data_IF_691732715791
#
_entry.id   IF_691732715791
#
_cell.length_a   1.000
_cell.length_b   1.000
_cell.length_c   1.000
_cell.angle_alpha   90.00
_cell.angle_beta   90.00
_cell.angle_gamma   90.00
#
_symmetry.space_group_name_H-M   'P 1'
#
loop_
_entity.id
_entity.type
_entity.pdbx_description
1 polymer ?
#
# COMPACT_ATOMS: atom_id res chain seq x y z
N UNK A 1 40.50 -28.09 14.90
CA UNK A 1 39.32 -27.11 14.25
C UNK A 1 39.70 -26.31 13.13
N UNK A 2 39.47 -26.55 11.65
CA UNK A 2 40.00 -25.71 10.89
C UNK A 2 39.22 -24.14 10.93
N UNK A 3 39.94 -23.07 10.97
CA UNK A 3 38.81 -22.10 10.65
C UNK A 3 39.67 -21.14 9.71
N UNK A 4 38.37 -21.23 8.27
CA UNK A 4 38.66 -20.52 7.50
C UNK A 4 38.29 -18.94 7.90
N UNK A 5 38.82 -18.24 7.54
CA UNK A 5 38.93 -16.87 7.36
C UNK A 5 39.41 -16.23 6.04
N UNK A 6 37.83 -15.96 5.60
CA UNK A 6 37.65 -14.84 4.36
C UNK A 6 37.72 -13.49 4.51
N UNK A 7 39.04 -12.81 4.20
CA UNK A 7 38.71 -11.48 4.33
C UNK A 7 38.78 -10.31 3.48
N UNK A 8 37.36 -10.02 3.23
CA UNK A 8 36.84 -9.00 2.22
C UNK A 8 37.62 -7.72 2.14
N UNK A 9 37.98 -7.63 1.50
CA UNK A 9 39.06 -6.31 0.97
C UNK A 9 37.82 -4.96 0.44
N UNK A 10 37.94 -4.03 1.44
CA UNK A 10 36.88 -3.02 0.88
C UNK A 10 38.20 -1.83 -0.23
N UNK A 11 37.22 -1.91 -1.81
CA UNK A 11 37.77 -1.11 -2.55
C UNK A 11 37.37 -0.26 -2.64
N UNK A 12 37.07 1.40 -2.35
CA UNK A 12 36.28 2.64 -3.02
C UNK A 12 36.90 2.65 -4.75
N UNK A 13 35.91 2.45 -5.32
CA UNK A 13 35.98 3.11 -7.30
C UNK A 13 35.29 4.25 -7.27
N UNK A 14 35.38 5.49 -7.61
CA UNK A 14 35.68 7.00 -8.09
C UNK A 14 35.63 7.00 -9.44
N UNK A 15 34.62 7.07 -10.34
CA UNK A 15 34.58 6.76 -11.94
C UNK A 15 34.37 8.35 -11.88
N UNK A 16 35.13 9.20 -13.09
CA UNK A 16 35.45 10.64 -13.35
C UNK A 16 34.34 11.30 -13.95
N UNK A 17 33.08 10.72 -14.04
CA UNK A 17 31.95 11.05 -14.32
C UNK A 17 30.80 11.16 -13.10
N UNK A 18 30.38 12.52 -12.85
CA UNK A 18 29.35 12.74 -11.22
C UNK A 18 28.03 12.09 -11.27
N UNK A 19 28.46 10.58 -11.32
CA UNK A 19 26.89 9.56 -11.16
C UNK A 19 27.26 8.66 -9.81
N UNK A 20 26.40 9.05 -8.97
CA UNK A 20 26.32 8.56 -7.62
C UNK A 20 25.49 7.38 -7.80
N UNK A 21 26.60 5.94 -7.45
CA UNK A 21 26.11 4.23 -7.24
C UNK A 21 25.83 4.11 -6.09
N UNK A 22 24.72 4.17 -5.63
CA UNK A 22 24.12 3.52 -4.46
C UNK A 22 24.69 1.90 -4.03
N UNK A 23 25.98 1.85 -3.75
CA UNK A 23 26.14 0.34 -2.99
C UNK A 23 25.56 -0.28 -2.13
N UNK A 24 24.56 -1.14 -2.14
CA UNK A 24 24.45 -1.37 -1.27
C UNK A 24 25.53 -2.69 -0.46
N UNK A 25 25.77 -2.31 0.95
CA UNK A 25 26.73 -2.65 1.60
C UNK A 25 25.84 -4.15 2.67
N UNK A 26 26.07 -5.52 2.14
CA UNK A 26 26.13 -6.26 2.84
C UNK A 26 26.86 -6.50 3.73
N UNK A 27 26.42 -6.77 5.58
CA UNK A 27 27.60 -7.22 6.29
C UNK A 27 27.11 -8.44 7.09
N UNK A 28 27.74 -9.55 6.52
CA UNK A 28 27.29 -10.82 7.29
C UNK A 28 28.58 -10.69 8.71
N UNK A 29 27.41 -10.82 9.99
CA UNK A 29 27.83 -11.56 11.45
C UNK A 29 27.58 -12.92 11.48
N UNK A 30 28.94 -13.62 11.94
CA UNK A 30 29.53 -15.36 12.50
C UNK A 30 29.30 -14.31 13.84
N UNK A 31 28.17 -15.11 14.89
CA UNK A 31 28.54 -15.22 16.05
C UNK A 31 29.92 -16.27 16.60
N UNK A 32 30.35 -15.16 17.40
CA UNK A 32 31.88 -16.27 17.83
C UNK A 32 31.29 -15.95 19.79
N UNK A 33 30.99 -17.63 20.29
CA UNK A 33 31.26 -17.64 21.56
C UNK A 33 32.73 -17.72 21.94
N UNK A 34 32.83 -16.84 23.36
CA UNK A 34 33.94 -17.18 24.38
C UNK A 34 33.69 -17.14 25.54
N UNK A 35 33.90 -18.67 26.47
CA UNK A 35 33.50 -18.66 27.52
C UNK A 35 35.03 -18.16 27.74
N UNK A 36 34.72 -17.48 28.81
CA UNK A 36 35.87 -17.16 29.52
C UNK A 36 35.19 -17.31 31.24
N UNK A 37 35.79 -18.48 32.13
CA UNK A 37 35.22 -18.55 33.54
C UNK A 37 36.47 -16.99 34.09
N UNK A 38 35.27 -15.93 35.11
CA UNK A 38 35.62 -15.45 36.13
C UNK A 38 35.27 -14.27 36.04
N UNK A 39 33.71 -13.86 36.82
CA UNK A 39 33.10 -12.64 37.25
C UNK A 39 33.56 -11.50 37.28
N UNK A 40 32.82 -10.36 35.89
CA UNK A 40 31.79 -9.07 37.03
C UNK A 40 31.18 -8.64 35.79
N UNK A 41 29.72 -8.84 36.16
CA UNK A 41 28.67 -7.61 35.73
C UNK A 41 29.31 -6.88 34.81
N UNK A 42 28.51 -6.81 33.31
CA UNK A 42 28.46 -5.85 32.19
C UNK A 42 26.70 -5.65 32.19
N UNK A 43 26.72 -4.57 32.78
CA UNK A 43 25.15 -3.34 32.43
C UNK A 43 25.00 -4.31 30.69
N UNK A 44 23.90 -4.56 30.47
CA UNK A 44 23.52 -4.79 29.38
C UNK A 44 22.98 -3.48 28.41
N UNK A 45 24.17 -3.21 27.21
CA UNK A 45 23.76 -2.47 26.75
C UNK A 45 22.21 -3.31 25.71
N UNK A 46 21.59 -2.43 25.34
CA UNK A 46 20.33 -2.44 24.58
C UNK A 46 20.52 -2.58 23.50
N UNK A 47 20.60 -4.04 22.91
CA UNK A 47 20.70 -4.33 21.21
C UNK A 47 19.89 -3.45 20.45
N UNK A 48 20.80 -2.08 19.77
CA UNK A 48 19.69 -0.98 19.23
C UNK A 48 19.70 -1.98 17.64
N UNK A 49 18.49 -2.40 17.65
CA UNK A 49 17.71 -2.50 16.54
C UNK A 49 17.98 -1.59 15.32
N UNK A 50 18.85 -1.90 14.74
CA UNK A 50 19.16 -1.38 13.46
C UNK A 50 17.70 -1.21 12.62
N UNK A 51 16.86 -0.72 12.78
CA UNK A 51 16.01 -0.94 11.36
C UNK A 51 16.60 -0.44 10.12
N UNK A 52 16.83 -1.38 9.25
CA UNK A 52 16.97 -0.50 7.91
C UNK A 52 15.70 0.08 7.61
N UNK A 53 16.38 1.60 7.34
CA UNK A 53 15.03 2.19 6.82
C UNK A 53 15.14 2.08 5.12
N UNK A 54 14.90 1.34 4.59
CA UNK A 54 14.42 1.37 3.35
C UNK A 54 13.92 2.10 2.80
N UNK A 55 14.91 3.18 2.26
CA UNK A 55 14.04 3.95 2.06
C UNK A 55 13.40 4.75 0.64
N UNK A 56 12.03 4.79 0.76
CA UNK A 56 10.87 4.18 -0.24
C UNK A 56 11.53 5.19 -1.40
N UNK A 57 10.98 4.85 -2.57
CA UNK A 57 10.85 5.94 -3.59
C UNK A 57 10.45 6.59 -3.69
N UNK A 58 10.13 8.14 -3.96
CA UNK A 58 9.30 9.05 -4.49
C UNK A 58 8.11 8.32 -5.16
N UNK A 59 6.75 8.82 -4.67
CA UNK A 59 5.52 7.84 -5.14
C UNK A 59 5.34 8.77 -6.72
N UNK A 60 4.94 7.64 -7.33
CA UNK A 60 4.09 8.12 -8.79
C UNK A 60 3.09 8.73 -8.34
N UNK A 61 2.51 10.02 -9.24
CA UNK A 61 1.15 10.82 -8.61
C UNK A 61 0.48 10.74 -9.94
N UNK A 62 -0.44 10.66 -9.40
CA UNK A 62 -1.73 10.43 -10.89
C UNK A 62 -3.23 11.42 -10.37
N UNK A 63 -2.94 12.42 -10.69
CA UNK A 63 -4.25 12.99 -10.77
C UNK A 63 -5.44 12.52 -11.57
N UNK A 64 -6.71 12.36 -11.08
CA UNK A 64 -7.83 11.79 -11.72
C UNK A 64 -8.91 12.93 -11.67
N UNK A 65 -9.38 13.25 -12.83
CA UNK A 65 -11.01 14.48 -12.47
C UNK A 65 -12.27 13.97 -12.19
N UNK A 66 -12.80 14.27 -11.66
CA UNK A 66 -14.18 13.94 -11.29
C UNK A 66 -15.12 13.53 -12.88
N UNK A 67 -15.71 12.75 -12.72
CA UNK A 67 -16.27 12.61 -13.88
C UNK A 67 -17.93 12.88 -13.55
N UNK A 68 -18.95 12.27 -14.33
CA UNK A 68 -20.39 12.56 -14.13
C UNK A 68 -21.00 11.80 -12.63
N UNK A 69 -20.55 10.77 -12.52
CA UNK A 69 -21.13 9.71 -11.28
C UNK A 69 -19.81 9.88 -10.47
N UNK A 70 -18.63 9.58 -10.53
CA UNK A 70 -17.64 9.64 -9.21
C UNK A 70 -17.27 11.08 -8.96
N UNK A 71 -16.39 11.35 -7.85
CA UNK A 71 -16.18 12.43 -7.21
C UNK A 71 -15.14 12.83 -7.80
N UNK A 72 -13.57 11.36 -7.82
CA UNK A 72 -12.40 11.93 -7.83
C UNK A 72 -11.91 12.52 -6.84
N UNK A 73 -10.91 12.56 -6.03
CA UNK A 73 -10.57 13.95 -4.82
C UNK A 73 -9.40 14.71 -6.01
N UNK A 74 -9.65 15.55 -5.81
CA UNK A 74 -8.63 16.70 -6.10
C UNK A 74 -7.12 16.17 -5.53
N UNK A 75 -7.02 15.88 -4.28
CA UNK A 75 -5.66 15.40 -4.05
C UNK A 75 -5.35 13.96 -4.58
N UNK A 76 -4.06 13.95 -5.42
CA UNK A 76 -4.02 12.69 -6.12
C UNK A 76 -3.88 11.48 -5.66
N UNK A 77 -4.03 10.51 -6.49
CA UNK A 77 -3.76 9.04 -6.42
C UNK A 77 -2.09 9.03 -6.25
N UNK A 78 -1.70 8.04 -4.93
CA UNK A 78 -0.16 8.02 -5.08
C UNK A 78 0.43 6.50 -4.85
N UNK A 79 1.21 6.08 -5.55
CA UNK A 79 1.88 4.99 -5.82
C UNK A 79 3.37 5.14 -5.63
N UNK A 80 3.41 3.76 -4.72
CA UNK A 80 4.86 3.56 -4.24
C UNK A 80 5.03 1.93 -4.65
N UNK A 81 6.48 2.00 -5.53
CA UNK A 81 6.97 0.72 -6.35
C UNK A 81 7.73 0.12 -5.06
N UNK A 82 7.85 -1.14 -5.40
CA UNK A 82 8.63 -1.75 -4.10
C UNK A 82 8.43 -1.68 -2.83
N UNK A 83 7.39 -1.63 -2.23
CA UNK A 83 7.02 -1.07 -0.87
C UNK A 83 7.23 -2.62 -0.12
N UNK A 84 7.80 -2.42 0.86
CA UNK A 84 8.12 -3.70 1.92
C UNK A 84 8.47 -4.88 1.66
N UNK A 85 9.02 -4.73 -0.18
CA UNK A 85 9.24 -6.30 -0.52
C UNK A 85 10.78 -6.40 -0.12
N UNK A 86 10.85 -7.61 0.34
CA UNK A 86 12.35 -8.42 0.23
C UNK A 86 12.05 -9.78 -0.54
N UNK A 87 13.08 -10.32 -1.24
CA UNK A 87 13.47 -11.49 -1.73
C UNK A 87 12.12 -11.58 -2.53
N UNK A 88 11.59 -11.31 -3.32
CA UNK A 88 10.47 -10.93 -4.18
C UNK A 88 9.38 -11.43 -3.29
N UNK A 89 9.04 -11.24 -2.09
CA UNK A 89 7.47 -11.26 -1.42
C UNK A 89 7.71 -9.99 -0.35
N UNK A 90 6.41 -9.75 -0.18
CA UNK A 90 6.06 -8.30 1.04
C UNK A 90 5.86 -8.71 2.17
N UNK A 91 6.97 -8.23 3.04
CA UNK A 91 6.97 -8.50 4.45
C UNK A 91 5.45 -8.24 4.83
N UNK A 92 4.68 -8.95 4.97
CA UNK A 92 3.40 -8.52 5.59
C UNK A 92 3.14 -7.95 6.82
N UNK A 93 4.25 -8.48 7.93
CA UNK A 93 4.44 -7.83 9.51
C UNK A 93 5.09 -6.82 9.49
N UNK A 94 6.04 -6.26 8.61
CA UNK A 94 6.27 -5.11 8.71
C UNK A 94 5.58 -3.98 7.38
N UNK A 95 4.18 -4.44 6.84
CA UNK A 95 3.15 -3.60 6.24
C UNK A 95 2.12 -3.05 7.91
N UNK A 96 1.96 -4.22 8.29
CA UNK A 96 1.25 -4.38 9.54
C UNK A 96 1.53 -3.12 10.33
N UNK A 97 2.82 -3.49 11.59
CA UNK A 97 3.91 -2.74 12.25
C UNK A 97 3.83 -1.59 11.83
N UNK A 98 3.76 -0.95 10.39
CA UNK A 98 4.12 0.17 10.12
C UNK A 98 3.07 0.81 9.99
N UNK A 99 2.21 0.58 9.35
CA UNK A 99 0.77 1.65 9.04
C UNK A 99 0.12 2.28 10.12
N UNK A 100 0.06 0.90 11.36
CA UNK A 100 -0.47 1.03 12.90
C UNK A 100 0.58 1.85 13.60
N UNK A 101 1.89 2.14 13.47
CA UNK A 101 2.75 2.83 14.31
C UNK A 101 2.38 4.51 13.37
N UNK A 102 2.01 4.64 11.99
CA UNK A 102 1.42 5.79 11.25
C UNK A 102 -0.01 6.15 11.49
N UNK A 103 -0.85 5.47 12.56
CA UNK A 103 -2.35 5.35 13.16
C UNK A 103 -3.13 5.28 11.95
N UNK A 104 -2.73 4.11 11.22
CA UNK A 104 -3.91 3.39 9.87
C UNK A 104 -4.05 2.27 10.47
N UNK A 105 -4.75 1.80 10.76
CA UNK A 105 -5.44 0.29 10.93
C UNK A 105 -5.72 -0.55 9.97
N UNK A 106 -4.80 -1.85 9.75
CA UNK A 106 -5.65 -2.84 8.79
C UNK A 106 -6.41 -3.49 9.19
N UNK A 107 -7.38 -3.87 8.23
CA UNK A 107 -8.56 -4.09 8.30
C UNK A 107 -8.76 -5.33 7.53
N UNK A 108 -8.50 -5.86 6.76
CA UNK A 108 -8.66 -6.86 5.54
C UNK A 108 -6.96 -7.27 4.85
N UNK A 109 -7.25 -8.79 4.37
CA UNK A 109 -6.21 -9.04 3.54
C UNK A 109 -7.47 -10.05 2.45
N UNK A 110 -7.44 -9.25 1.07
CA UNK A 110 -8.71 -9.81 0.17
C UNK A 110 -8.32 -10.48 -1.18
N UNK A 111 -8.28 -12.24 -1.93
CA UNK A 111 -8.10 -12.22 -3.09
C UNK A 111 -9.21 -11.95 -3.56
N UNK A 112 -8.57 -11.39 -5.06
CA UNK A 112 -9.67 -10.63 -6.42
C UNK A 112 -10.09 -11.97 -7.24
N UNK A 113 -10.92 -12.04 -7.62
CA UNK A 113 -11.73 -13.01 -8.81
C UNK A 113 -11.45 -12.07 -10.12
N UNK A 114 -12.26 -12.37 -11.30
CA UNK A 114 -12.35 -11.94 -12.39
C UNK A 114 -13.24 -10.50 -12.41
N UNK A 115 -14.12 -9.88 -11.25
CA UNK A 115 -14.58 -8.28 -11.28
C UNK A 115 -14.66 -8.14 -9.67
N UNK A 116 -14.53 -6.59 -9.92
CA UNK A 116 -15.04 -5.96 -8.67
C UNK A 116 -16.07 -5.07 -9.40
N UNK A 117 -16.99 -4.55 -8.83
CA UNK A 117 -17.64 -3.06 -9.23
C UNK A 117 -17.00 -2.15 -8.74
N UNK A 118 -16.70 -0.81 -9.45
CA UNK A 118 -16.51 0.16 -9.28
C UNK A 118 -16.78 1.00 -8.06
N UNK A 119 -16.33 1.06 -6.95
CA UNK A 119 -16.84 1.79 -6.24
C UNK A 119 -15.60 2.93 -5.28
N UNK A 120 -15.63 3.62 -4.30
CA UNK A 120 -14.96 4.67 -3.72
C UNK A 120 -15.59 4.78 -2.19
N UNK A 121 -14.73 5.32 -1.79
CA UNK A 121 -14.94 5.75 -0.25
C UNK A 121 -15.19 7.13 0.06
N UNK A 122 -16.59 7.81 -0.01
CA UNK A 122 -16.80 8.72 0.57
C UNK A 122 -16.43 9.61 2.27
N UNK A 123 -16.39 8.57 2.82
CA UNK A 123 -15.96 8.97 4.03
C UNK A 123 -15.00 8.86 4.84
N UNK A 124 -13.57 7.89 4.27
CA UNK A 124 -12.01 7.72 4.57
C UNK A 124 -11.30 7.67 3.08
N UNK A 125 -10.16 8.03 3.45
CA UNK A 125 -8.91 8.02 2.86
C UNK A 125 -8.92 6.17 2.86
N UNK A 126 -7.56 5.58 2.22
CA UNK A 126 -7.29 3.91 2.08
C UNK A 126 -6.09 4.05 2.15
N UNK A 127 -5.44 2.90 2.27
CA UNK A 127 -4.23 2.24 1.66
C UNK A 127 -4.30 1.03 1.28
N UNK A 128 -3.73 0.42 0.20
CA UNK A 128 -3.57 -0.54 -0.40
C UNK A 128 -2.62 -1.16 -0.57
N UNK A 129 -1.78 -2.74 -0.06
CA UNK A 129 -0.69 -3.17 -1.05
C UNK A 129 -0.85 -4.63 -1.63
N UNK A 130 -0.12 -4.17 -2.47
CA UNK A 130 0.02 -5.93 -3.37
C UNK A 130 1.03 -6.64 -2.83
N UNK A 131 0.12 -7.42 -2.02
CA UNK A 131 0.97 -8.70 -1.54
C UNK A 131 0.89 -10.17 -2.35
N UNK A 132 -0.09 -10.65 -3.25
CA UNK A 132 0.18 -11.68 -4.50
C UNK A 132 -0.11 -10.73 -5.99
N UNK A 133 0.60 -11.48 -6.38
CA UNK A 133 -0.33 -10.80 -8.01
C UNK A 133 -0.10 -12.15 -9.30
N UNK A 134 -0.18 -12.07 -10.49
CA UNK A 134 -0.50 -10.51 -10.82
C UNK A 134 -1.78 -9.98 -10.69
N UNK A 135 -2.08 -8.88 -10.61
CA UNK A 135 -3.41 -7.97 -10.59
C UNK A 135 -3.27 -7.24 -11.72
N UNK A 136 -4.55 -6.56 -11.86
CA UNK A 136 -5.41 -5.18 -12.68
C UNK A 136 -5.79 -3.89 -11.77
N UNK A 137 -5.98 -2.55 -11.61
CA UNK A 137 -6.69 -1.90 -10.70
C UNK A 137 -7.07 -0.99 -12.00
N UNK A 138 -8.35 -0.58 -11.75
CA UNK A 138 -8.67 0.22 -12.85
C UNK A 138 -9.46 1.70 -11.69
N UNK A 139 -8.64 2.86 -11.98
CA UNK A 139 -9.15 4.05 -11.17
C UNK A 139 -9.91 5.09 -12.42
N UNK A 140 -11.07 5.66 -11.47
CA UNK A 140 -11.35 6.91 -11.72
C UNK A 140 -12.52 7.02 -12.21
N UNK A 141 -13.23 5.96 -12.79
CA UNK A 141 -14.91 5.69 -13.72
C UNK A 141 -15.83 4.75 -12.93
N UNK A 142 -16.68 5.21 -12.62
CA UNK A 142 -18.34 4.56 -12.52
C UNK A 142 -18.12 2.97 -13.43
N UNK A 143 -18.77 2.28 -12.81
CA UNK A 143 -19.08 1.17 -13.93
C UNK A 143 -20.92 1.72 -14.92
N UNK A 144 -21.29 1.57 -15.84
CA UNK A 144 -22.19 2.10 -16.44
C UNK A 144 -23.21 0.95 -17.13
N UNK A 145 -23.39 -0.30 -16.78
CA UNK A 145 -23.61 -1.53 -17.07
C UNK A 145 -23.81 -2.37 -15.29
N UNK A 146 -24.97 -3.45 -15.31
CA UNK A 146 -24.59 -4.16 -14.46
C UNK A 146 -24.04 -5.75 -15.21
N UNK A 147 -24.10 -5.65 -16.20
CA UNK A 147 -23.22 -6.99 -16.55
C UNK A 147 -21.41 -6.51 -16.14
N UNK A 148 -21.16 -7.84 -15.29
CA UNK A 148 -19.56 -7.30 -15.15
C UNK A 148 -18.47 -7.58 -16.12
N UNK A 149 -19.05 -8.30 -17.31
CA UNK A 149 -18.29 -8.70 -18.56
C UNK A 149 -18.16 -7.25 -19.22
N UNK A 150 -19.32 -6.72 -19.34
CA UNK A 150 -19.34 -5.46 -20.39
C UNK A 150 -18.39 -3.94 -19.37
N UNK A 151 -18.68 -3.83 -17.99
CA UNK A 151 -17.79 -2.96 -17.37
C UNK A 151 -16.79 -3.13 -17.18
N UNK A 152 -16.07 -4.43 -16.88
CA UNK A 152 -14.42 -5.20 -16.53
C UNK A 152 -13.93 -4.96 -17.80
N UNK A 153 -14.41 -5.97 -18.66
CA UNK A 153 -13.27 -5.81 -19.91
C UNK A 153 -13.96 -5.64 -21.36
N UNK A 154 -15.54 -4.85 -21.09
CA UNK A 154 -16.08 -4.34 -22.31
C UNK A 154 -15.59 -2.74 -22.11
N UNK A 155 -16.64 -1.68 -22.62
CA UNK A 155 -16.34 -0.39 -22.05
C UNK A 155 -17.83 0.44 -21.40
N UNK A 156 -17.81 -0.50 -20.82
CA UNK A 156 -19.14 -0.11 -19.90
C UNK A 156 -19.13 0.27 -18.58
N UNK A 157 -18.00 1.50 -18.88
CA UNK A 157 -17.71 2.54 -17.90
C UNK A 157 -17.94 3.61 -18.06
N UNK A 158 -17.50 4.75 -17.32
CA UNK A 158 -17.21 6.44 -17.68
C UNK A 158 -15.83 6.53 -17.88
N UNK A 159 -15.34 7.44 -19.12
CA UNK A 159 -14.22 7.56 -19.71
C UNK A 159 -13.78 8.56 -19.08
N UNK A 160 -11.96 8.43 -18.80
CA UNK A 160 -10.99 9.30 -18.40
C UNK A 160 -10.54 8.76 -17.01
N UNK A 161 -10.13 7.35 -16.77
CA UNK A 161 -9.86 6.66 -16.05
C UNK A 161 -8.56 6.22 -16.23
N UNK A 162 -8.19 5.15 -14.88
CA UNK A 162 -6.63 5.06 -15.18
C UNK A 162 -6.48 3.37 -14.90
N UNK A 163 -6.43 2.10 -16.18
CA UNK A 163 -5.41 1.03 -15.63
C UNK A 163 -4.58 0.69 -15.64
N UNK A 164 -4.25 -0.31 -14.71
CA UNK A 164 -2.67 -0.36 -14.41
C UNK A 164 -2.46 -2.01 -13.35
N UNK A 165 -1.89 -2.05 -14.06
CA UNK A 165 -1.17 -3.87 -14.11
C UNK A 165 -0.50 -3.59 -12.90
N UNK A 166 -0.50 -4.70 -11.89
CA UNK A 166 0.25 -4.13 -10.58
C UNK A 166 1.30 -5.18 -10.20
N UNK A 167 2.16 -5.18 -9.72
CA UNK A 167 3.41 -5.94 -9.20
C UNK A 167 3.13 -6.40 -7.87
N UNK A 168 3.49 -6.96 -6.99
CA UNK A 168 4.07 -7.53 -5.61
C UNK A 168 4.89 -5.83 -4.81
N UNK A 169 4.13 -5.50 -4.07
CA UNK A 169 5.03 -4.23 -3.14
C UNK A 169 4.35 -2.89 -3.91
N UNK A 170 3.45 -3.37 -4.64
CA UNK A 170 2.57 -1.86 -5.32
C UNK A 170 1.86 -1.21 -4.45
N UNK A 171 1.98 -0.38 -3.69
CA UNK A 171 1.33 0.21 -3.28
C UNK A 171 0.72 1.51 -2.90
N UNK A 172 -0.57 2.18 -2.97
CA UNK A 172 -1.43 3.02 -3.58
C UNK A 172 -1.99 3.51 -2.09
N UNK A 173 -1.62 4.65 -2.06
CA UNK A 173 -2.52 6.04 -1.07
C UNK A 173 -3.50 6.29 -1.87
N UNK A 174 -4.85 6.39 -1.19
CA UNK A 174 -5.96 6.22 -2.08
C UNK A 174 -7.05 7.35 -1.25
N UNK A 175 -7.42 8.73 -2.07
CA UNK A 175 -7.63 9.52 -1.56
C UNK A 175 -9.42 9.29 -1.30
N UNK A 176 -10.31 9.74 -0.96
CA UNK A 176 -11.69 10.13 -0.09
C UNK A 176 -11.61 10.23 -1.77
N UNK A 177 -12.87 9.58 -1.95
CA UNK A 177 -13.62 9.59 -3.39
C UNK A 177 -12.89 9.52 -5.01
N UNK A 178 -11.74 8.92 -4.70
CA UNK A 178 -11.22 8.02 -5.78
C UNK A 178 -11.56 6.99 -6.24
N UNK A 179 -12.87 6.56 -7.27
CA UNK A 179 -13.43 5.05 -7.68
C UNK A 179 -12.31 4.47 -7.91
N UNK A 180 -12.57 3.12 -7.62
CA UNK A 180 -11.39 1.76 -7.77
C UNK A 180 -11.77 0.50 -7.76
N UNK A 181 -11.59 -0.35 -8.35
CA UNK A 181 -11.92 -1.66 -8.72
C UNK A 181 -10.65 -2.77 -8.71
N UNK A 182 -10.70 -3.43 -8.42
CA UNK A 182 -9.55 -4.65 -8.72
C UNK A 182 -9.88 -6.21 -9.08
N UNK A 183 -9.29 -6.46 -9.94
CA UNK A 183 -9.52 -7.48 -10.47
C UNK A 183 -8.44 -8.62 -10.90
N UNK A 184 -8.35 -9.62 -11.09
CA UNK A 184 -7.73 -10.61 -12.19
C UNK A 184 -7.96 -11.68 -13.22
N UNK A 185 -7.67 -11.17 -14.10
CA UNK A 185 -8.06 -11.39 -15.88
C UNK A 185 -7.97 -12.99 -15.90
N UNK A 186 -6.98 -13.69 -15.42
CA UNK A 186 -6.76 -15.20 -14.98
C UNK A 186 -7.26 -15.61 -14.18
N UNK A 187 -7.67 -15.13 -13.12
CA UNK A 187 -8.34 -15.75 -11.86
C UNK A 187 -9.49 -17.00 -12.71
N UNK A 188 -8.70 -18.16 -11.99
CA UNK A 188 -10.09 -19.33 -12.33
C UNK A 188 -11.88 -19.30 -11.66
N UNK A 189 -11.36 -18.38 -10.85
CA UNK A 189 -13.12 -18.15 -9.87
C UNK A 189 -13.69 -16.91 -10.22
N UNK A 190 -14.81 -16.09 -10.38
CA UNK A 190 -15.01 -14.76 -10.54
C UNK A 190 -15.43 -14.01 -9.03
N UNK A 191 -15.08 -15.16 -8.33
CA UNK A 191 -15.50 -14.56 -6.64
C UNK A 191 -14.16 -13.87 -6.09
N UNK A 192 -14.62 -12.90 -5.27
CA UNK A 192 -13.39 -12.16 -4.49
C UNK A 192 -13.93 -12.76 -3.16
N UNK A 193 -13.14 -12.28 -2.04
CA UNK A 193 -12.66 -12.58 -0.74
C UNK A 193 -12.00 -12.53 0.19
N UNK A 194 -12.78 -12.04 1.41
CA UNK A 194 -11.42 -11.73 2.21
C UNK A 194 -11.22 -13.08 3.00
N UNK A 195 -10.04 -12.72 3.16
CA UNK A 195 -9.01 -14.31 3.92
C UNK A 195 -9.18 -14.12 5.53
N UNK A 196 -9.41 -12.65 5.73
CA UNK A 196 -9.13 -12.14 7.49
C UNK A 196 -10.36 -12.05 8.48
N UNK A 197 -11.66 -12.35 7.95
CA UNK A 197 -12.78 -11.97 8.58
C UNK A 197 -13.91 -10.96 7.55
N UNK A 198 -14.55 -10.37 7.68
CA UNK A 198 -15.76 -9.58 7.01
C UNK A 198 -14.93 -8.18 6.47
N UNK A 199 -13.82 -8.05 6.39
CA UNK A 199 -13.47 -7.17 5.57
C UNK A 199 -13.71 -5.66 6.68
N UNK A 200 -13.59 -6.04 7.65
CA UNK A 200 -13.99 -4.21 8.97
C UNK A 200 -13.34 -4.97 10.04
N UNK A 201 -11.98 -5.05 10.06
CA UNK A 201 -11.24 -5.75 10.96
C UNK A 201 -10.91 -7.41 10.61
N UNK A 202 -8.98 -7.77 11.32
CA UNK A 202 -8.67 -8.83 11.11
C UNK A 202 -9.63 -9.82 12.46
N UNK A 203 -10.54 -10.44 11.59
CA UNK A 203 -11.16 -11.49 12.77
C UNK A 203 -9.81 -12.71 13.76
N UNK A 204 -9.52 -12.16 14.56
CA UNK A 204 -8.27 -13.26 15.10
C UNK A 204 -7.93 -12.71 16.41
N UNK A 205 -7.61 -13.54 16.87
CA UNK A 205 -6.74 -13.61 18.24
C UNK A 205 -5.41 -12.43 18.18
N UNK A 206 -4.57 -12.79 17.40
CA UNK A 206 -3.66 -12.12 16.41
C UNK A 206 -3.68 -11.50 15.37
N UNK A 207 -3.77 -10.44 15.05
CA UNK A 207 -4.51 -9.98 13.83
C UNK A 207 -3.11 -9.75 12.82
N UNK A 208 -1.75 -9.50 13.59
CA UNK A 208 -0.19 -9.82 13.07
C UNK A 208 -0.26 -10.87 12.81
N UNK A 209 -0.14 -11.76 12.86
CA UNK A 209 -0.06 -13.34 12.90
C UNK A 209 -0.94 -13.73 11.90
N UNK A 210 -2.03 -13.64 11.57
CA UNK A 210 -3.33 -13.85 10.77
C UNK A 210 -2.67 -13.28 9.40
N UNK A 211 -2.55 -11.88 9.24
CA UNK A 211 -1.88 -11.21 8.17
C UNK A 211 -0.70 -11.64 7.62
N UNK A 212 0.21 -12.24 8.84
CA UNK A 212 1.27 -12.95 7.92
C UNK A 212 1.11 -14.37 7.98
N UNK A 213 0.05 -15.22 8.03
CA UNK A 213 0.10 -16.12 7.59
C UNK A 213 -1.00 -17.20 6.61
N UNK A 214 -2.27 -16.05 7.00
CA UNK A 214 -2.94 -16.49 5.87
C UNK A 214 -2.92 -16.49 3.98
N UNK A 215 -3.06 -17.78 3.72
CA UNK A 215 -2.38 -17.90 2.36
C UNK A 215 -2.88 -16.86 1.41
N UNK A 216 -1.65 -16.71 0.50
CA UNK A 216 -1.74 -16.01 -0.87
C UNK A 216 -2.09 -16.95 -2.10
N UNK A 217 -2.64 -16.62 -2.89
CA UNK A 217 -2.98 -17.50 -3.80
C UNK A 217 -3.50 -15.96 -5.07
N UNK A 218 -3.03 -16.21 -6.39
CA UNK A 218 -3.84 -15.11 -7.60
C UNK A 218 -3.41 -13.73 -6.63
N UNK A 219 -4.50 -13.45 -7.35
CA UNK A 219 -4.08 -11.40 -7.00
C UNK A 219 -4.80 -11.40 -5.50
N UNK A 220 -3.54 -10.90 -4.43
CA UNK A 220 -4.04 -10.44 -3.38
C UNK A 220 -3.57 -8.90 -2.70
N UNK A 221 -3.99 -8.61 -1.52
CA UNK A 221 -3.83 -7.20 -1.86
C UNK A 221 -4.12 -7.22 -0.31
N UNK A 222 -3.58 -6.36 0.77
CA UNK A 222 -3.63 -6.42 2.37
C UNK A 222 -4.13 -4.28 2.14
N UNK A 223 -5.28 -4.12 3.30
CA UNK A 223 -5.85 -2.81 3.16
C UNK A 223 -6.07 -2.28 4.69
N UNK A 224 -5.76 -0.71 4.66
CA UNK A 224 -5.90 -0.13 6.23
C UNK A 224 -6.72 1.13 5.97
N UNK A 225 -7.11 1.72 7.06
CA UNK A 225 -7.95 3.03 6.95
C UNK A 225 -7.11 3.78 8.03
N UNK A 226 -7.50 4.86 8.02
CA UNK A 226 -7.01 5.84 9.15
C UNK A 226 -7.81 5.59 10.54
N UNK A 227 -7.00 5.61 11.56
CA UNK A 227 -7.61 5.10 12.48
C UNK A 227 -8.55 6.06 12.99
N UNK A 228 -9.82 5.02 13.43
CA UNK A 228 -11.32 6.00 13.88
C UNK A 228 -12.47 5.97 12.54
N UNK A 229 -11.47 5.58 11.18
CA UNK A 229 -12.75 5.58 10.22
C UNK A 229 -12.80 3.70 9.78
N UNK A 230 -14.02 3.60 9.11
CA UNK A 230 -13.84 2.47 8.30
C UNK A 230 -14.47 2.81 6.98
N UNK A 231 -14.26 1.95 6.39
CA UNK A 231 -15.01 1.63 4.94
C UNK A 231 -16.50 2.60 4.72
N UNK A 232 -16.86 3.17 3.84
CA UNK A 232 -18.24 3.08 3.22
C UNK A 232 -17.94 2.49 1.50
N UNK A 233 -18.89 2.23 1.28
CA UNK A 233 -18.98 1.93 -0.25
C UNK A 233 -19.95 2.05 -1.25
N UNK A 234 -19.21 3.12 -1.58
CA UNK A 234 -20.32 4.39 -2.63
C UNK A 234 -19.64 3.86 -4.15
N UNK A 235 -21.00 3.87 -5.05
CA UNK A 235 -21.20 3.42 -6.51
C UNK A 235 -21.72 4.50 -7.43
N UNK A 236 -21.00 4.39 -8.45
CA UNK A 236 -21.14 5.55 -9.51
C UNK A 236 -22.43 6.47 -9.30
N UNK A 237 -22.92 7.39 -9.38
CA UNK A 237 -24.12 8.50 -8.54
C UNK A 237 -23.97 8.54 -7.16
N UNK A 238 -23.72 7.81 -6.27
CA UNK A 238 -24.25 7.96 -4.79
C UNK A 238 -23.84 9.38 -3.95
N UNK A 239 -22.92 10.29 -4.16
CA UNK A 239 -22.43 11.56 -4.10
C UNK A 239 -22.68 12.69 -5.31
N UNK A 240 -23.26 12.40 -5.84
CA UNK A 240 -23.61 13.02 -7.14
C UNK A 240 -24.07 14.43 -7.05
N UNK A 241 -24.96 14.72 -5.80
CA UNK A 241 -25.52 16.07 -5.36
C UNK A 241 -24.26 16.90 -4.72
N UNK A 242 -23.00 16.34 -4.28
CA UNK A 242 -22.27 16.55 -3.28
C UNK A 242 -20.82 16.09 -3.43
N UNK A 243 -19.97 16.21 -4.40
CA UNK A 243 -19.07 15.92 -4.36
C UNK A 243 -17.71 16.79 -3.46
N UNK A 244 -18.41 18.24 -3.33
CA UNK A 244 -17.27 19.34 -2.11
C UNK A 244 -17.54 17.69 -0.54
N UNK A 245 -18.53 17.80 -0.12
CA UNK A 245 -18.37 16.60 1.03
C UNK A 245 -17.07 15.54 0.92
N UNK A 246 -16.89 15.12 0.10
CA UNK A 246 -16.35 13.88 -0.12
C UNK A 246 -14.67 14.41 -0.31
N UNK A 247 -14.62 15.50 -0.85
CA UNK A 247 -13.03 16.46 -0.89
C UNK A 247 -12.76 16.80 0.23
N UNK A 248 -13.83 17.09 1.34
CA UNK A 248 -13.14 18.01 2.12
C UNK A 248 -13.27 17.01 3.49
N UNK A 249 -13.29 15.76 3.34
CA UNK A 249 -12.66 14.33 4.15
C UNK A 249 -11.22 15.15 4.50
N UNK A 250 -11.12 14.86 5.82
CA UNK A 250 -9.61 15.02 6.62
C UNK A 250 -8.47 14.72 6.07
N UNK A 251 -7.25 15.33 5.89
CA UNK A 251 -6.41 14.42 5.86
C UNK A 251 -6.04 13.57 7.13
N UNK A 252 -4.97 12.45 7.19
CA UNK A 252 -4.74 11.83 7.64
C UNK A 252 -3.63 12.37 8.47
N UNK A 253 -3.39 12.04 9.91
CA UNK A 253 -2.48 12.65 10.73
C UNK A 253 -1.06 12.42 10.38
N UNK A 254 -0.79 11.55 9.57
CA UNK A 254 0.62 11.03 8.82
C UNK A 254 0.15 10.05 7.56
N UNK A 255 1.60 10.27 6.85
CA UNK A 255 1.60 8.97 5.44
C UNK A 255 1.55 7.58 6.30
N UNK A 256 1.25 6.89 5.69
CA UNK A 256 0.76 5.06 5.94
C UNK A 256 2.28 4.66 6.09
N UNK A 257 2.97 5.16 5.33
CA UNK A 257 4.12 4.04 5.03
C UNK A 257 5.48 5.00 5.43
N UNK A 258 5.73 6.57 5.72
CA UNK A 258 6.28 6.91 5.88
C UNK A 258 6.00 7.91 6.48
N UNK A 259 5.42 8.65 7.39
CA UNK A 259 4.75 9.29 8.59
C UNK A 259 4.92 10.86 7.84
N UNK A 260 5.32 11.66 8.62
CA UNK A 260 5.36 13.14 8.95
C UNK A 260 6.25 13.47 7.32
N UNK A 261 6.31 12.32 6.91
CA UNK A 261 7.57 13.25 5.76
C UNK A 261 6.99 12.34 4.66
N UNK A 262 5.82 12.02 4.62
CA UNK A 262 5.28 11.27 3.35
C UNK A 262 4.45 11.90 2.33
N UNK A 263 4.34 10.81 1.69
CA UNK A 263 3.45 12.27 -0.01
C UNK A 263 2.49 12.34 0.46
N UNK A 264 1.71 11.96 1.27
CA UNK A 264 0.29 12.72 1.89
C UNK A 264 0.60 14.24 2.28
N UNK A 265 1.53 14.50 3.06
CA UNK A 265 1.98 15.78 3.28
C UNK A 265 2.96 16.44 1.91
N UNK A 266 3.10 16.01 1.14
CA UNK A 266 3.91 16.34 0.15
C UNK A 266 3.08 16.92 -0.70
N UNK A 267 1.76 16.43 -0.62
CA UNK A 267 1.05 16.45 -2.41
C UNK A 267 -0.17 16.52 -2.34
N UNK A 268 -0.81 16.05 -0.78
CA UNK A 268 -2.42 16.48 -0.46
C UNK A 268 -2.99 17.91 0.52
N UNK A 269 -2.16 18.94 -1.13
CA UNK A 269 -2.33 20.26 -0.25
C UNK A 269 -3.50 21.02 -0.74
N UNK A 270 -3.96 21.69 0.10
CA UNK A 270 -4.81 22.75 -0.31
C UNK A 270 -6.47 22.14 0.27
N UNK A 271 -6.45 21.16 0.89
CA UNK A 271 -8.15 20.83 1.58
C UNK A 271 -8.75 21.95 2.12
N UNK A 272 -8.25 23.13 2.22
CA UNK A 272 -9.63 24.08 2.48
C UNK A 272 -9.30 25.21 1.49
N UNK A 273 -8.58 25.40 0.57
CA UNK A 273 -8.95 26.35 -0.96
C UNK A 273 -10.05 25.10 -1.64
N UNK A 274 -11.25 25.88 -1.96
CA UNK A 274 -12.56 25.24 -2.30
C UNK A 274 -12.20 25.24 -3.95
N UNK A 275 -12.69 23.57 -3.78
CA UNK A 275 -12.31 22.82 -5.17
C UNK A 275 -13.06 23.18 -5.67
N UNK A 276 -13.13 24.44 -6.95
CA UNK A 276 -14.36 24.02 -7.70
C UNK A 276 -14.29 23.07 -9.15
N UNK A 277 -15.65 22.19 -9.36
CA UNK A 277 -15.78 21.26 -10.06
C UNK A 277 -15.70 22.38 -11.32
N UNK A 278 -14.79 21.44 -11.80
CA UNK A 278 -15.02 21.82 -13.52
C UNK A 278 -15.95 20.83 -14.01
N UNK A 279 -17.24 21.68 -14.48
CA UNK A 279 -18.06 21.51 -15.25
C UNK A 279 -17.87 21.12 -16.54
#
# INVERSE_FOLDING_TARGET
MLISTYTSQTGLFIKPDDSLLVTTIYLSFTRISFELAGVTKLSSIPAILFFNMTTLSEPIVYYLKSTKLIPNSPKPLLLYKNAFVRDGQVDRTAVFDTFRANQWDVQWVVRYGQYQRSHYHSQTHEVMVVVSGPGRIRWGTADLSDDWKEHTYGKSYEDGGLDVEVNVGDLFVIPAGVAHKSYDPDATSAEFGCLTGAARGIEADNPRIAVAEVPLEGFCMMGAYPRGFSWTWDEGGDSADDFEAVWRIENPAADPVTGQNGGINKYWKNQHQGFKSSM
#
